data_IF_311792885118
#
_entry.id   IF_311792885118
#
_cell.length_a   1.000
_cell.length_b   1.000
_cell.length_c   1.000
_cell.angle_alpha   90.00
_cell.angle_beta   90.00
_cell.angle_gamma   90.00
#
_symmetry.space_group_name_H-M   'P 1'
#
loop_
_entity.id
_entity.type
_entity.pdbx_description
1 polymer ?
#
# COMPACT_ATOMS: atom_id res chain seq x y z
N UNK A 1 52.89 31.77 19.27
CA UNK A 1 53.00 31.05 17.53
C UNK A 1 52.72 29.54 18.22
N UNK A 2 51.78 29.13 17.66
CA UNK A 2 51.77 27.61 17.71
C UNK A 2 52.52 26.97 16.58
N UNK A 3 53.29 26.00 16.92
CA UNK A 3 54.20 25.54 15.59
C UNK A 3 53.73 25.22 14.46
N UNK A 4 54.07 24.92 13.30
CA UNK A 4 53.00 24.46 12.12
C UNK A 4 52.95 23.06 12.41
N UNK A 5 53.78 22.01 13.37
CA UNK A 5 53.89 21.13 13.55
C UNK A 5 52.42 21.18 14.49
N UNK A 6 52.01 21.56 15.78
CA UNK A 6 51.00 21.30 16.55
C UNK A 6 50.02 21.92 15.81
N UNK A 7 49.83 22.74 15.06
CA UNK A 7 48.02 23.43 14.76
C UNK A 7 47.99 21.92 13.43
N UNK A 8 49.45 20.98 12.98
CA UNK A 8 48.18 19.68 12.23
C UNK A 8 47.86 18.70 13.05
N UNK A 9 48.72 18.55 14.36
CA UNK A 9 48.20 17.40 15.46
C UNK A 9 46.72 17.68 15.80
N UNK A 10 46.69 19.28 16.86
CA UNK A 10 45.23 19.81 16.78
C UNK A 10 44.20 19.57 15.89
N UNK A 11 44.46 19.76 14.47
CA UNK A 11 43.35 19.68 13.64
C UNK A 11 43.29 18.24 13.23
N UNK A 12 44.19 17.32 13.38
CA UNK A 12 44.04 16.01 12.73
C UNK A 12 42.93 15.50 13.99
N UNK A 13 43.66 15.65 15.24
CA UNK A 13 42.70 15.22 16.85
C UNK A 13 41.20 15.91 16.47
N UNK A 14 41.04 17.24 16.09
CA UNK A 14 39.58 17.70 16.04
C UNK A 14 38.78 17.00 15.07
N UNK A 15 39.49 16.30 13.58
CA UNK A 15 39.20 15.76 12.72
C UNK A 15 38.38 14.01 12.97
N UNK A 16 39.74 13.77 13.61
CA UNK A 16 38.98 12.13 14.49
C UNK A 16 37.96 12.29 15.40
N UNK A 17 37.73 12.92 16.10
CA UNK A 17 36.72 13.79 17.55
C UNK A 17 35.14 13.45 16.78
N UNK A 18 34.97 14.26 15.45
CA UNK A 18 33.97 14.58 14.82
C UNK A 18 33.54 13.71 14.19
N UNK A 19 34.62 13.05 13.69
CA UNK A 19 34.52 11.62 12.77
C UNK A 19 33.88 10.28 13.71
N UNK A 20 34.59 9.69 14.85
CA UNK A 20 33.59 9.12 15.69
C UNK A 20 32.57 9.20 16.05
N UNK A 21 32.19 10.95 16.73
CA UNK A 21 30.66 11.06 16.89
C UNK A 21 29.54 10.71 15.97
N UNK A 22 30.36 11.01 14.40
CA UNK A 22 28.65 10.34 13.68
C UNK A 22 28.87 9.22 13.22
N UNK A 23 29.44 7.84 13.66
CA UNK A 23 29.64 6.44 13.84
C UNK A 23 28.63 6.39 14.93
N UNK A 24 28.28 6.90 15.65
CA UNK A 24 27.29 6.24 17.09
C UNK A 24 26.21 6.51 16.94
N UNK A 25 25.33 7.77 15.52
CA UNK A 25 24.39 8.01 15.59
C UNK A 25 23.38 6.80 14.40
N UNK A 26 23.76 6.07 13.99
CA UNK A 26 22.86 4.99 13.61
C UNK A 26 22.60 4.01 14.58
N UNK A 27 21.09 3.88 14.68
CA UNK A 27 20.60 2.76 16.13
C UNK A 27 20.43 1.84 15.30
N UNK A 28 20.81 0.62 15.32
CA UNK A 28 20.78 -0.87 14.65
C UNK A 28 19.02 -0.92 14.52
N UNK A 29 18.02 -0.80 13.90
CA UNK A 29 17.08 -1.65 13.56
C UNK A 29 16.97 -2.97 13.98
N UNK A 30 16.26 -3.68 15.00
CA UNK A 30 16.52 -4.44 15.34
C UNK A 30 15.36 -5.36 14.12
N UNK A 31 16.25 -6.21 13.43
CA UNK A 31 15.25 -7.25 12.23
C UNK A 31 14.27 -7.56 12.74
N UNK A 32 13.21 -7.39 12.97
CA UNK A 32 12.02 -8.08 13.28
C UNK A 32 11.59 -9.90 12.20
N UNK A 33 11.16 -10.75 12.89
CA UNK A 33 11.53 -12.06 12.74
C UNK A 33 10.16 -11.61 11.56
N UNK A 34 10.28 -12.70 10.09
CA UNK A 34 9.64 -12.49 9.14
C UNK A 34 7.93 -12.85 9.26
N UNK A 35 7.71 -13.92 10.17
CA UNK A 35 6.69 -13.85 10.25
C UNK A 35 5.81 -12.62 11.12
N UNK A 36 6.36 -11.70 12.09
CA UNK A 36 5.65 -10.54 12.67
C UNK A 36 5.83 -9.48 11.48
N UNK A 37 6.79 -9.13 10.48
CA UNK A 37 6.62 -8.42 9.23
C UNK A 37 5.08 -9.00 8.72
N UNK A 38 5.18 -10.01 8.13
CA UNK A 38 3.71 -10.61 7.51
C UNK A 38 2.92 -10.52 7.92
N UNK A 39 2.39 -10.88 9.28
CA UNK A 39 1.49 -10.65 10.38
C UNK A 39 0.81 -8.80 10.02
N UNK A 40 2.35 -8.38 10.74
CA UNK A 40 1.78 -7.17 10.58
C UNK A 40 1.20 -6.05 8.80
N UNK A 41 1.90 -7.11 7.81
CA UNK A 41 1.39 -6.67 6.35
C UNK A 41 -0.04 -6.85 6.23
N UNK A 42 0.09 -8.32 6.45
CA UNK A 42 -1.37 -8.26 6.60
C UNK A 42 -2.96 -7.59 7.12
N UNK A 43 -2.35 -7.51 8.44
CA UNK A 43 -3.58 -6.62 9.30
C UNK A 43 -3.43 -5.27 8.59
N UNK A 44 -2.21 -4.49 7.99
CA UNK A 44 -2.58 -3.26 7.12
C UNK A 44 -3.45 -3.10 6.10
N UNK A 45 -3.59 -4.54 4.96
CA UNK A 45 -4.19 -4.88 4.08
C UNK A 45 -5.28 -4.98 4.60
N UNK A 46 -5.62 -5.57 5.49
CA UNK A 46 -7.08 -5.76 5.69
C UNK A 46 -7.61 -4.62 6.14
N UNK A 47 -6.97 -3.51 7.17
CA UNK A 47 -7.20 -2.41 7.57
C UNK A 47 -7.28 -1.14 6.17
N UNK A 48 -6.60 -1.83 5.65
CA UNK A 48 -6.63 -0.75 4.16
C UNK A 48 -7.87 -0.89 3.41
N UNK A 49 -7.92 -2.24 3.30
CA UNK A 49 -9.25 -2.40 2.53
C UNK A 49 -10.86 -2.38 2.89
N UNK A 50 -10.71 -2.04 4.39
CA UNK A 50 -11.86 -1.97 5.36
C UNK A 50 -12.19 -0.50 4.98
N UNK A 51 -10.82 0.47 4.74
CA UNK A 51 -10.99 1.78 4.90
C UNK A 51 -11.79 2.32 3.76
N UNK A 52 -10.62 1.59 2.40
CA UNK A 52 -11.29 1.48 1.07
C UNK A 52 -12.86 1.47 1.15
N UNK A 53 -13.26 0.08 1.54
CA UNK A 53 -14.66 -0.33 1.53
C UNK A 53 -15.72 1.07 1.81
N UNK A 54 -14.94 1.53 2.79
CA UNK A 54 -16.26 2.71 3.46
C UNK A 54 -16.19 3.88 2.53
N UNK A 55 -14.85 4.12 2.50
CA UNK A 55 -15.03 5.42 1.10
C UNK A 55 -15.62 5.11 -0.10
N UNK A 56 -15.57 3.95 -0.35
CA UNK A 56 -15.96 3.26 -2.07
C UNK A 56 -17.49 3.54 -1.22
N UNK A 57 -18.21 3.18 -0.07
CA UNK A 57 -19.41 3.46 0.10
C UNK A 57 -20.21 4.24 0.34
N UNK A 58 -19.76 5.33 0.60
CA UNK A 58 -20.04 6.82 0.85
C UNK A 58 -19.58 7.63 -0.33
N UNK A 59 -18.73 7.50 -1.21
CA UNK A 59 -18.83 7.95 -3.00
C UNK A 59 -19.77 7.26 -3.31
N UNK A 60 -20.13 6.10 -3.31
CA UNK A 60 -20.97 5.57 -4.28
C UNK A 60 -22.70 5.89 -3.84
N UNK A 61 -22.87 6.44 -2.47
CA UNK A 61 -24.00 6.72 -1.92
C UNK A 61 -24.21 8.55 -2.77
N UNK A 62 -22.84 9.08 -2.47
CA UNK A 62 -22.92 10.36 -3.01
C UNK A 62 -23.59 10.50 -4.75
N UNK A 63 -22.72 9.50 -5.11
CA UNK A 63 -23.10 9.50 -6.70
C UNK A 63 -24.54 9.13 -7.07
N UNK A 64 -25.02 8.29 -6.35
CA UNK A 64 -26.52 7.89 -6.09
C UNK A 64 -27.71 9.14 -6.29
N UNK A 65 -27.21 9.95 -4.96
CA UNK A 65 -28.09 11.18 -4.90
C UNK A 65 -27.59 12.08 -6.03
N UNK A 66 -26.67 12.32 -6.52
CA UNK A 66 -26.75 13.01 -7.58
C UNK A 66 -27.10 12.69 -8.89
N UNK A 67 -27.43 11.36 -9.27
CA UNK A 67 -28.11 10.94 -10.39
C UNK A 67 -29.65 10.93 -10.30
N UNK A 68 -29.69 11.48 -11.62
CA UNK A 68 -31.61 11.59 -11.48
C UNK A 68 -32.14 10.12 -11.72
N UNK A 69 -33.34 10.12 -11.37
CA UNK A 69 -34.54 9.16 -11.06
C UNK A 69 -34.57 8.30 -12.25
N UNK A 70 -34.52 9.01 -13.79
CA UNK A 70 -34.40 8.43 -14.47
C UNK A 70 -33.27 7.51 -14.93
N UNK A 71 -32.01 8.25 -14.80
CA UNK A 71 -31.02 7.44 -14.52
C UNK A 71 -30.58 6.03 -13.68
N UNK A 72 -31.22 6.19 -12.66
CA UNK A 72 -31.35 5.03 -11.44
C UNK A 72 -32.53 4.00 -11.90
N UNK A 73 -33.49 4.44 -12.71
CA UNK A 73 -34.30 3.86 -13.12
C UNK A 73 -33.41 2.66 -14.82
N UNK A 74 -32.71 3.26 -15.68
CA UNK A 74 -32.15 2.77 -16.63
C UNK A 74 -31.18 2.01 -16.09
N UNK A 75 -30.64 1.80 -14.93
CA UNK A 75 -29.84 1.56 -14.47
C UNK A 75 -30.01 0.11 -13.60
N UNK A 76 -30.85 0.28 -13.05
CA UNK A 76 -31.97 -0.43 -12.55
C UNK A 76 -31.93 -2.08 -13.55
N UNK A 77 -32.64 -1.33 -14.64
CA UNK A 77 -33.13 -2.17 -15.97
C UNK A 77 -31.90 -2.84 -16.64
N UNK A 78 -30.89 -2.41 -16.60
CA UNK A 78 -29.78 -2.35 -17.08
C UNK A 78 -29.19 -3.79 -16.21
N UNK A 79 -29.21 -4.01 -15.17
CA UNK A 79 -28.57 -4.76 -14.23
C UNK A 79 -29.65 -5.92 -13.84
N UNK A 80 -31.11 -5.69 -14.27
CA UNK A 80 -32.39 -6.98 -14.42
C UNK A 80 -32.01 -7.58 -15.72
N UNK A 81 -31.45 -6.37 -16.56
CA UNK A 81 -31.18 -7.53 -18.19
C UNK A 81 -29.82 -8.22 -17.99
N UNK A 82 -28.97 -7.66 -17.42
CA UNK A 82 -27.68 -8.69 -17.77
C UNK A 82 -27.44 -10.04 -16.50
N UNK A 83 -28.48 -9.23 -15.41
CA UNK A 83 -28.75 -10.68 -14.86
C UNK A 83 -29.37 -11.86 -14.96
N UNK A 84 -30.31 -11.63 -16.04
CA UNK A 84 -31.16 -12.81 -17.22
C UNK A 84 -30.07 -13.09 -18.12
N UNK A 85 -29.17 -12.80 -18.66
CA UNK A 85 -28.34 -12.64 -19.62
C UNK A 85 -27.16 -13.84 -19.24
N UNK A 86 -27.13 -13.66 -18.24
CA UNK A 86 -25.49 -14.70 -17.26
C UNK A 86 -26.43 -15.86 -16.67
N UNK A 87 -27.82 -15.56 -16.30
CA UNK A 87 -28.45 -16.84 -15.86
C UNK A 87 -28.01 -18.23 -16.15
N UNK A 88 -27.44 -19.19 -15.93
CA UNK A 88 -27.72 -20.22 -16.40
C UNK A 88 -25.99 -20.02 -16.76
N UNK A 89 -25.14 -19.31 -17.01
CA UNK A 89 -23.89 -19.48 -17.24
C UNK A 89 -22.65 -19.43 -16.16
N UNK A 90 -21.61 -19.74 -17.06
CA UNK A 90 -20.10 -19.96 -15.90
C UNK A 90 -20.25 -18.69 -15.47
N UNK A 91 -19.27 -18.47 -14.29
CA UNK A 91 -18.81 -17.11 -13.61
C UNK A 91 -17.60 -16.49 -14.19
N UNK A 92 -17.00 -17.64 -14.55
CA UNK A 92 -15.49 -17.41 -15.83
C UNK A 92 -16.01 -17.27 -16.99
N UNK A 93 -15.62 -16.63 -18.02
CA UNK A 93 -15.64 -16.62 -19.19
C UNK A 93 -14.58 -17.37 -19.84
N UNK A 94 -14.87 -18.17 -21.16
CA UNK A 94 -14.38 -19.21 -21.98
C UNK A 94 -12.70 -19.04 -21.64
N UNK A 95 -12.41 -17.61 -21.66
CA UNK A 95 -11.03 -17.35 -21.75
C UNK A 95 -10.39 -17.25 -20.78
N UNK A 96 -10.67 -16.69 -19.82
CA UNK A 96 -10.26 -17.29 -18.49
C UNK A 96 -10.65 -18.51 -17.54
N UNK A 97 -11.20 -19.26 -18.06
CA UNK A 97 -11.20 -20.76 -17.82
C UNK A 97 -9.76 -21.49 -18.76
N UNK A 98 -9.17 -20.96 -19.57
CA UNK A 98 -8.78 -21.31 -20.77
C UNK A 98 -6.88 -21.07 -19.77
N UNK A 99 -7.09 -19.60 -19.81
CA UNK A 99 -5.82 -19.11 -19.31
C UNK A 99 -5.74 -18.82 -17.94
N UNK A 100 -6.95 -19.38 -16.98
CA UNK A 100 -5.93 -19.54 -15.65
C UNK A 100 -5.34 -20.55 -15.12
N UNK A 101 -3.82 -20.16 -15.52
CA UNK A 101 -2.81 -21.34 -14.60
C UNK A 101 -3.52 -21.09 -13.28
N UNK A 102 -3.36 -22.21 -13.00
CA UNK A 102 -3.99 -22.69 -11.07
C UNK A 102 -2.21 -22.58 -10.47
N UNK A 103 -2.91 -21.36 -9.75
CA UNK A 103 -1.21 -21.57 -8.32
C UNK A 103 -1.06 -22.46 -8.17
N UNK A 104 0.15 -22.91 -7.84
CA UNK A 104 0.35 -24.11 -7.08
C UNK A 104 0.61 -23.75 -5.98
#
# INVERSE_FOLDING_TARGET
MIKRKNTFIISLFIFFTVFAASAHAQKPEKQKSVEKQRKEFLQLQDDRDAELSKKMGEDREKHVKIQTKETQKRMKKNRKKMRRRKEGKHEKSFFERLFTKKPH
#
